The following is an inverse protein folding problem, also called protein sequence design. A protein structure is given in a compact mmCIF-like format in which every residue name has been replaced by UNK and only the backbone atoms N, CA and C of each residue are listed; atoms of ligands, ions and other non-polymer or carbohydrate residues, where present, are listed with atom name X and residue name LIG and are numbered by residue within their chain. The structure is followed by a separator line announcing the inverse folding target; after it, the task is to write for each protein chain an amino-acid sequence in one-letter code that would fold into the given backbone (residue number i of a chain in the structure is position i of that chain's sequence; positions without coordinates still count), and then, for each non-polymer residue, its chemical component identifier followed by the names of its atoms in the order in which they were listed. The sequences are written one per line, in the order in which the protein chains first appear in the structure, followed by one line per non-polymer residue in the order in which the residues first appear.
data_IF_668438253855
#
_entry.id   IF_668438253855
#
_cell.length_a   1.000
_cell.length_b   1.000
_cell.length_c   1.000
_cell.angle_alpha   90.00
_cell.angle_beta   90.00
_cell.angle_gamma   90.00
#
_symmetry.space_group_name_H-M   'P 1'
#
loop_
_entity.id
_entity.type
_entity.pdbx_description
1 polymer ?
#
# COMPACT_ATOMS: atom_id res chain seq x y z
N UNK A 1 -5.85 13.97 -14.29
CA UNK A 1 -6.22 12.65 -12.57
C UNK A 1 -4.63 11.75 -12.50
N UNK A 2 -3.97 11.56 -13.60
CA UNK A 2 -2.74 11.19 -13.46
C UNK A 2 -1.36 11.79 -13.11
N UNK A 3 -1.18 12.87 -14.41
CA UNK A 3 0.02 13.76 -14.10
C UNK A 3 -0.37 14.80 -12.76
N UNK A 4 -1.57 15.57 -12.47
CA UNK A 4 -1.72 16.23 -11.70
C UNK A 4 -1.37 15.95 -10.54
N UNK A 5 -1.76 14.20 -10.07
CA UNK A 5 -1.44 13.69 -8.10
C UNK A 5 -0.27 13.38 -8.34
N UNK A 6 0.60 12.98 -9.80
CA UNK A 6 2.26 13.17 -9.66
C UNK A 6 2.67 14.74 -9.24
N UNK A 7 2.29 15.65 -9.83
CA UNK A 7 3.07 17.09 -9.92
C UNK A 7 2.67 17.14 -8.35
N UNK A 8 1.55 17.36 -7.94
CA UNK A 8 1.19 17.47 -6.72
C UNK A 8 2.06 16.72 -5.40
N UNK A 9 2.21 15.60 -5.70
CA UNK A 9 3.32 14.73 -4.54
C UNK A 9 4.62 15.06 -4.67
N UNK A 10 5.21 15.63 -6.10
CA UNK A 10 6.55 15.49 -6.52
C UNK A 10 6.92 16.71 -6.96
N UNK A 11 5.97 17.67 -7.45
CA UNK A 11 6.42 19.16 -8.11
C UNK A 11 7.94 19.23 -7.42
N UNK A 12 8.20 19.47 -6.44
CA UNK A 12 9.26 20.71 -6.05
C UNK A 12 10.65 19.07 -6.11
N UNK A 13 10.90 17.72 -6.23
CA UNK A 13 11.49 16.82 -6.89
C UNK A 13 11.73 16.46 -8.21
N UNK A 14 10.44 16.41 -8.78
CA UNK A 14 10.42 16.21 -10.40
C UNK A 14 10.79 16.78 -11.35
N UNK A 15 11.92 16.57 -12.06
CA UNK A 15 12.48 17.29 -12.88
C UNK A 15 12.63 17.07 -14.32
N UNK A 16 11.73 15.88 -15.23
CA UNK A 16 10.62 15.95 -15.84
C UNK A 16 9.87 16.58 -16.35
N UNK A 17 9.27 16.96 -17.84
CA UNK A 17 7.81 18.29 -17.95
C UNK A 17 6.82 17.65 -17.69
N UNK A 18 5.62 18.00 -17.45
CA UNK A 18 4.63 17.25 -17.73
C UNK A 18 4.06 16.68 -18.60
N UNK A 19 4.65 17.01 -20.00
CA UNK A 19 4.29 16.53 -21.26
C UNK A 19 5.19 15.56 -21.71
N UNK A 20 6.52 15.10 -21.24
CA UNK A 20 7.28 13.97 -21.04
C UNK A 20 6.78 12.98 -20.19
N UNK A 21 6.36 13.34 -18.77
CA UNK A 21 5.49 12.79 -17.95
C UNK A 21 4.30 12.04 -18.53
N UNK A 22 3.69 12.80 -19.46
CA UNK A 22 2.26 11.77 -20.34
C UNK A 22 2.85 11.01 -21.55
N UNK A 23 3.80 11.21 -22.05
CA UNK A 23 4.27 9.88 -23.01
C UNK A 23 4.72 8.83 -22.15
N UNK A 24 4.29 8.45 -21.01
CA UNK A 24 4.67 7.24 -20.64
C UNK A 24 5.88 6.27 -20.76
N UNK A 25 6.95 7.18 -21.17
CA UNK A 25 8.79 6.22 -21.38
C UNK A 25 8.94 5.31 -19.86
N UNK A 26 9.61 4.52 -20.09
CA UNK A 26 10.35 4.09 -19.23
C UNK A 26 11.51 4.05 -18.97
N UNK A 27 12.08 4.28 -17.37
CA UNK A 27 13.06 4.79 -17.24
C UNK A 27 13.90 3.52 -16.67
N UNK A 28 14.90 3.44 -16.34
CA UNK A 28 15.73 2.51 -15.80
C UNK A 28 16.12 2.97 -13.93
N UNK A 29 16.20 2.29 -13.19
CA UNK A 29 15.49 2.90 -11.52
C UNK A 29 16.72 3.93 -11.35
N UNK A 30 18.04 3.98 -11.71
CA UNK A 30 18.83 5.07 -11.47
C UNK A 30 18.32 6.36 -12.07
N UNK A 31 18.21 6.49 -13.36
CA UNK A 31 17.44 7.23 -14.05
C UNK A 31 16.02 7.89 -13.51
N UNK A 32 15.31 7.09 -12.71
CA UNK A 32 14.14 7.68 -12.16
C UNK A 32 14.43 8.47 -10.97
N UNK A 33 15.70 7.94 -10.20
CA UNK A 33 15.81 8.24 -9.26
C UNK A 33 16.57 10.15 -9.31
N UNK A 34 17.28 9.79 -10.75
CA UNK A 34 17.86 10.96 -11.22
C UNK A 34 17.11 12.49 -11.48
N UNK A 35 15.70 11.76 -11.90
CA UNK A 35 14.67 12.94 -12.54
C UNK A 35 13.50 12.72 -11.66
N UNK A 36 14.26 12.45 -10.51
CA UNK A 36 13.18 12.56 -9.07
C UNK A 36 11.75 11.94 -9.59
N UNK A 37 11.38 10.99 -10.20
CA UNK A 37 10.45 9.95 -10.01
C UNK A 37 10.28 9.05 -9.45
N UNK A 38 11.42 8.64 -8.61
CA UNK A 38 11.90 7.64 -7.28
C UNK A 38 12.18 8.75 -6.57
N UNK A 39 12.56 7.94 -4.97
CA UNK A 39 13.40 8.99 -3.95
C UNK A 39 14.58 8.01 -3.82
N UNK A 40 14.48 7.04 -4.32
CA UNK A 40 16.03 5.95 -3.86
C UNK A 40 15.71 4.50 -4.40
N UNK A 41 17.08 4.02 -4.54
CA UNK A 41 17.56 2.64 -5.04
C UNK A 41 17.44 1.16 -3.88
N UNK A 42 16.46 0.35 -3.90
CA UNK A 42 17.23 -0.78 -2.35
C UNK A 42 16.19 -1.70 -3.05
N UNK A 43 15.68 -2.09 -1.95
CA UNK A 43 15.25 -3.47 -1.56
C UNK A 43 14.05 -3.37 -0.96
N UNK A 44 13.24 -4.59 -0.74
CA UNK A 44 11.88 -4.09 0.29
C UNK A 44 12.62 -4.57 1.71
N UNK A 45 13.65 -4.87 1.84
CA UNK A 45 13.72 -4.90 3.28
C UNK A 45 14.42 -3.12 4.08
N UNK A 46 15.14 -2.62 2.62
CA UNK A 46 15.58 -1.17 3.23
C UNK A 46 14.06 -0.49 3.19
N UNK A 47 13.23 -0.74 2.21
CA UNK A 47 11.91 0.35 1.90
C UNK A 47 11.01 0.05 3.64
N UNK A 48 11.31 -1.31 3.84
CA UNK A 48 10.28 -1.57 5.07
C UNK A 48 11.04 -1.21 6.80
N UNK A 49 12.09 -1.35 6.49
CA UNK A 49 13.49 -0.64 7.75
C UNK A 49 12.81 0.90 7.33
N UNK A 50 13.05 1.44 7.00
CA UNK A 50 12.51 3.31 6.26
C UNK A 50 11.15 3.67 7.01
N UNK A 51 10.33 2.61 6.70
CA UNK A 51 9.14 3.19 7.28
C UNK A 51 8.79 2.58 8.82
N UNK A 52 9.06 1.45 9.06
CA UNK A 52 9.22 1.54 11.04
C UNK A 52 10.19 2.84 11.38
N UNK A 53 11.75 2.60 11.12
CA UNK A 53 12.08 3.89 11.50
C UNK A 53 11.56 5.58 11.61
N UNK A 54 11.18 5.87 10.55
CA UNK A 54 10.10 6.93 10.58
C UNK A 54 8.71 6.91 11.48
N UNK A 55 8.47 5.03 11.79
CA UNK A 55 6.88 5.12 12.08
C UNK A 55 7.75 5.03 13.94
N UNK A 56 8.69 4.76 14.19
CA UNK A 56 9.40 5.04 15.56
C UNK A 56 9.15 3.60 15.99
N UNK A 57 9.06 2.20 15.04
CA UNK A 57 9.28 0.87 15.13
C UNK A 57 10.11 -0.01 15.90
N UNK A 58 10.69 -0.33 16.64
CA UNK A 58 11.95 -0.74 17.12
C UNK A 58 11.18 -2.32 17.48
N UNK A 59 10.09 -2.39 17.12
CA UNK A 59 10.31 -3.88 16.93
C UNK A 59 8.82 -4.05 15.69
N UNK A 60 8.38 -5.21 14.87
CA UNK A 60 7.52 -5.21 13.70
C UNK A 60 8.01 -6.19 13.24
N UNK A 61 6.46 -6.91 12.40
CA UNK A 61 6.55 -8.35 11.57
C UNK A 61 5.67 -8.01 10.81
N UNK A 62 6.46 -9.02 9.86
CA UNK A 62 5.74 -8.67 7.87
C UNK A 62 4.91 -9.92 8.05
N UNK A 63 3.73 -9.19 7.73
CA UNK A 63 2.56 -10.59 7.01
C UNK A 63 2.28 -10.08 5.91
N UNK A 64 2.41 -10.93 5.17
CA UNK A 64 2.54 -11.26 3.31
C UNK A 64 1.10 -12.01 2.93
N UNK A 65 0.15 -11.18 2.63
CA UNK A 65 -0.79 -11.82 2.27
C UNK A 65 -0.96 -11.79 0.26
N UNK A 66 -0.69 -13.05 -0.16
CA UNK A 66 -0.79 -13.00 -1.16
C UNK A 66 -2.23 -13.89 -2.14
N UNK A 67 -3.00 -13.03 -2.75
CA UNK A 67 -4.37 -13.16 -3.77
C UNK A 67 -3.86 -14.68 -4.45
N UNK A 68 -3.88 -15.79 -3.72
CA UNK A 68 -4.09 -17.07 -4.54
C UNK A 68 -5.10 -16.55 -5.78
N UNK A 69 -4.43 -16.93 -7.12
CA UNK A 69 -4.94 -15.99 -8.53
C UNK A 69 -6.49 -15.69 -8.05
N UNK A 70 -7.15 -14.58 -8.79
CA UNK A 70 -7.86 -14.31 -9.27
C UNK A 70 -8.29 -15.11 -10.61
N UNK A 71 -8.61 -16.14 -10.84
CA UNK A 71 -9.34 -16.83 -11.76
C UNK A 71 -10.45 -16.53 -11.86
N UNK A 72 -10.69 -16.39 -13.36
CA UNK A 72 -12.05 -15.99 -14.11
C UNK A 72 -13.33 -16.59 -13.47
N UNK A 73 -13.96 -16.40 -12.22
CA UNK A 73 -14.51 -17.72 -11.42
C UNK A 73 -15.67 -16.63 -11.14
N UNK A 74 -16.52 -15.51 -11.91
CA UNK A 74 -17.54 -15.12 -11.30
C UNK A 74 -18.71 -15.97 -10.90
N UNK A 75 -18.85 -15.07 -9.10
CA UNK A 75 -19.76 -15.66 -8.53
C UNK A 75 -19.92 -17.19 -7.70
N UNK A 76 -19.23 -17.52 -7.15
CA UNK A 76 -19.67 -19.08 -6.57
C UNK A 76 -19.20 -18.86 -5.07
N UNK A 77 -20.25 -19.07 -3.72
CA UNK A 77 -20.08 -19.87 -2.74
C UNK A 77 -18.97 -19.51 -1.52
N UNK A 78 -19.26 -18.94 -0.45
CA UNK A 78 -18.42 -18.59 0.52
C UNK A 78 -17.83 -19.96 1.13
N UNK A 79 -16.68 -20.12 0.84
CA UNK A 79 -15.65 -21.39 1.68
C UNK A 79 -14.63 -20.29 2.52
N UNK A 80 -13.93 -21.22 3.75
CA UNK A 80 -13.59 -20.29 4.75
C UNK A 80 -12.19 -20.59 4.32
N UNK A 81 -11.46 -19.34 4.70
CA UNK A 81 -10.02 -19.46 4.78
C UNK A 81 -9.49 -20.21 5.99
N UNK A 82 -9.16 -20.98 6.03
CA UNK A 82 -8.18 -21.73 6.88
C UNK A 82 -7.20 -21.25 7.11
N UNK A 83 -7.03 -19.97 8.24
CA UNK A 83 -5.55 -19.20 8.96
C UNK A 83 -5.66 -20.51 9.73
N UNK A 84 -3.86 -20.50 9.38
CA UNK A 84 -3.33 -21.88 10.48
C UNK A 84 -2.47 -20.52 11.58
N UNK A 85 -2.89 -19.40 11.86
CA UNK A 85 -2.75 -18.72 12.65
C UNK A 85 -3.59 -18.17 13.77
N UNK A 86 -3.47 -17.28 14.65
CA UNK A 86 -4.40 -16.95 15.68
C UNK A 86 -6.21 -16.66 14.57
N UNK A 87 -7.14 -16.64 15.14
CA UNK A 87 -7.95 -15.90 14.92
C UNK A 87 -8.49 -14.37 14.31
N UNK A 88 -7.60 -14.27 12.90
CA UNK A 88 -7.43 -13.10 12.50
C UNK A 88 -8.89 -12.35 12.05
N UNK A 89 -9.88 -12.20 13.03
CA UNK A 89 -11.41 -12.10 12.26
C UNK A 89 -11.19 -10.89 10.96
N UNK A 90 -11.56 -11.34 9.35
CA UNK A 90 -11.63 -10.55 8.04
C UNK A 90 -12.79 -9.05 9.13
N UNK A 91 -12.40 -7.96 9.31
CA UNK A 91 -13.24 -6.88 9.12
C UNK A 91 -13.02 -6.33 8.39
N UNK A 92 -14.79 -6.05 7.90
CA UNK A 92 -14.81 -4.91 7.36
C UNK A 92 -14.32 -3.49 7.76
N UNK A 93 -13.56 -3.06 7.21
CA UNK A 93 -13.11 -1.39 7.26
C UNK A 93 -13.76 -0.27 7.86
N UNK A 94 -15.15 -0.41 7.17
CA UNK A 94 -16.30 0.24 7.38
C UNK A 94 -16.83 0.15 9.25
N UNK A 95 -16.52 -1.38 10.14
CA UNK A 95 -16.38 -1.64 11.29
C UNK A 95 -15.63 -1.57 12.22
N UNK A 96 -14.47 -0.73 11.45
CA UNK A 96 -13.55 -0.01 12.72
C UNK A 96 -13.77 1.81 13.07
N UNK A 97 -13.81 1.81 14.09
CA UNK A 97 -13.76 3.20 14.38
C UNK A 97 -12.12 3.57 15.58
N UNK A 98 -11.68 4.27 15.32
CA UNK A 98 -10.44 4.77 15.94
C UNK A 98 -11.05 6.48 16.94
N UNK A 99 -10.67 6.13 18.39
CA UNK A 99 -11.11 7.40 18.97
C UNK A 99 -10.06 7.69 19.99
N UNK A 100 -9.24 8.89 19.90
CA UNK A 100 -8.15 9.02 20.94
C UNK A 100 -7.43 8.11 20.93
N UNK A 101 -6.63 7.48 19.91
CA UNK A 101 -6.08 6.70 19.64
C UNK A 101 -6.58 4.69 20.06
N UNK A 102 -7.14 5.10 20.65
CA UNK A 102 -8.17 3.63 20.92
C UNK A 102 -8.88 2.74 19.48
N UNK A 103 -8.42 1.89 19.12
CA UNK A 103 -9.56 1.40 18.21
C UNK A 103 -10.35 0.50 18.90
N UNK A 104 -11.60 0.45 18.31
CA UNK A 104 -12.89 0.12 18.62
C UNK A 104 -13.34 -0.84 17.23
N UNK A 105 -13.60 -1.80 17.83
CA UNK A 105 -14.99 -3.01 16.64
C UNK A 105 -15.88 -2.12 17.42
N UNK A 106 -16.37 -1.35 16.18
CA UNK A 106 -18.14 -0.65 16.39
C UNK A 106 -18.85 -2.24 15.49
N UNK A 107 -19.57 -3.26 16.80
CA UNK A 107 -20.41 -4.51 16.68
C UNK A 107 -21.33 -3.60 15.41
N UNK A 108 -22.04 -3.93 14.43
CA UNK A 108 -22.66 -3.87 12.93
C UNK A 108 -24.26 -4.56 13.85
N UNK A 109 -25.06 -4.17 14.00
CA UNK A 109 -26.24 -4.16 14.22
C UNK A 109 -26.79 -5.59 13.01
N UNK A 110 -26.60 -6.91 13.37
CA UNK A 110 -27.05 -7.69 12.23
C UNK A 110 -28.37 -7.62 12.04
N UNK A 111 -28.39 -7.32 10.49
CA UNK A 111 -29.77 -7.85 10.20
C UNK A 111 -29.06 -8.47 8.89
#
# INVERSE_FOLDING_TARGET
LFADSVLDHRGDTIEISRSELLEANSYLGVEAVENGIADELGFTETATRDVANKAGLDSYEIVTFESSGFGLGLFAGSEQLQTSGPPYFAVDPSMIAVHNGTVTMVGGDGR
#
